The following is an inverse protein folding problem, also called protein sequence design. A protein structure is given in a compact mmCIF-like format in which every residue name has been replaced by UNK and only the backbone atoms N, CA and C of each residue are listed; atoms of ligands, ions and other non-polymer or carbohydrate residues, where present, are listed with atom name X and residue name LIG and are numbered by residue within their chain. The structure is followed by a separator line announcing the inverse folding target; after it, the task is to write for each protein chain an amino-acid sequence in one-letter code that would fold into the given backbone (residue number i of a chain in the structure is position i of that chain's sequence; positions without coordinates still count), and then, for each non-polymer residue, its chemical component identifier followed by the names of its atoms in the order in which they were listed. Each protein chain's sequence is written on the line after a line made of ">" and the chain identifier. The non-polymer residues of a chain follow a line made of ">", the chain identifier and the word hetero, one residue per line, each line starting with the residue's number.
data_IF_822048829331
#
_entry.id   IF_822048829331
#
_cell.length_a   1.000
_cell.length_b   1.000
_cell.length_c   1.000
_cell.angle_alpha   90.00
_cell.angle_beta   90.00
_cell.angle_gamma   90.00
#
_symmetry.space_group_name_H-M   'P 1'
#
loop_
_entity.id
_entity.type
_entity.pdbx_description
1 polymer ?
#
# COMPACT_ATOMS: atom_id res chain seq x y z
N UNK A 1 20.82 1.86 -8.93
CA UNK A 1 20.27 2.66 -7.55
C UNK A 1 20.35 2.00 -6.39
N UNK A 2 19.83 1.99 -4.92
CA UNK A 2 20.25 1.30 -3.86
C UNK A 2 18.63 0.67 -3.92
N UNK A 3 18.36 -0.35 -3.12
CA UNK A 3 17.80 -1.16 -3.14
C UNK A 3 16.68 -0.09 -1.74
N UNK A 4 17.14 0.51 -1.29
CA UNK A 4 16.58 1.83 -0.04
C UNK A 4 15.70 2.61 -0.92
N UNK A 5 16.16 3.30 -2.45
CA UNK A 5 15.60 3.86 -3.44
C UNK A 5 14.46 3.37 -3.95
N UNK A 6 14.66 2.24 -4.53
CA UNK A 6 13.31 1.44 -5.09
C UNK A 6 12.33 1.32 -4.10
N UNK A 7 12.33 0.83 -2.85
CA UNK A 7 11.72 0.55 -1.83
C UNK A 7 10.88 1.79 -1.50
N UNK A 8 11.83 2.55 -1.34
CA UNK A 8 11.13 4.32 -1.19
C UNK A 8 9.97 4.78 -2.06
N UNK A 9 10.40 4.16 -3.46
CA UNK A 9 9.80 4.52 -4.94
C UNK A 9 8.62 3.80 -4.69
N UNK A 10 8.40 2.47 -4.30
CA UNK A 10 7.60 1.74 -4.28
C UNK A 10 6.40 2.25 -3.17
N UNK A 11 6.59 2.38 -2.26
CA UNK A 11 6.12 2.78 -1.20
C UNK A 11 5.26 4.41 -1.37
N UNK A 12 5.98 5.39 -1.94
CA UNK A 12 5.39 6.23 -2.21
C UNK A 12 4.46 6.18 -3.10
N UNK A 13 4.90 5.05 -4.51
CA UNK A 13 3.81 4.98 -4.89
C UNK A 13 2.23 4.22 -4.80
N UNK A 14 2.39 3.91 -3.78
CA UNK A 14 1.46 2.52 -2.91
C UNK A 14 0.73 3.75 -2.41
N UNK A 15 1.06 4.86 -1.72
CA UNK A 15 0.97 5.99 -0.98
C UNK A 15 -0.24 6.82 -1.89
N UNK A 16 0.33 7.44 -2.82
CA UNK A 16 -0.36 8.04 -3.69
C UNK A 16 -1.48 7.30 -4.43
N UNK A 17 -1.25 5.82 -4.54
CA UNK A 17 -2.60 5.02 -5.32
C UNK A 17 -3.57 5.01 -4.54
N UNK A 18 -3.57 4.68 -2.86
CA UNK A 18 -4.51 4.69 -2.16
C UNK A 18 -5.19 5.81 -1.56
N UNK A 19 -4.77 7.02 -2.31
CA UNK A 19 -5.84 8.53 -1.94
C UNK A 19 -6.77 8.47 -2.70
N UNK A 20 -7.11 7.77 -3.27
CA UNK A 20 -8.59 7.71 -4.34
C UNK A 20 -8.60 6.45 -5.01
N UNK A 21 -9.57 6.37 -5.32
CA UNK A 21 -10.19 5.12 -6.05
C UNK A 21 -9.68 4.91 -8.05
N UNK A 22 -9.33 3.58 -8.31
CA UNK A 22 -8.86 3.72 -9.60
C UNK A 22 -9.69 3.60 -10.38
N UNK A 23 -9.65 3.31 -11.34
CA UNK A 23 -10.90 2.95 -12.74
C UNK A 23 -11.42 2.03 -12.40
N UNK A 24 -10.91 1.03 -11.92
CA UNK A 24 -11.12 -0.44 -11.69
C UNK A 24 -12.42 -0.52 -10.53
N UNK A 25 -11.75 0.13 -9.13
CA UNK A 25 -12.78 0.24 -8.30
C UNK A 25 -13.61 1.34 -8.10
N UNK A 26 -13.68 2.51 -9.09
CA UNK A 26 -14.92 2.75 -9.22
C UNK A 26 -15.46 2.13 -10.20
N UNK A 27 -15.19 1.25 -11.30
CA UNK A 27 -16.32 0.30 -12.12
C UNK A 27 -16.75 -0.68 -11.33
N UNK A 28 -16.46 -1.17 -9.94
CA UNK A 28 -17.28 -1.86 -8.95
C UNK A 28 -18.26 -1.24 -8.35
N UNK A 29 -18.15 -0.15 -8.08
CA UNK A 29 -19.17 0.74 -7.28
C UNK A 29 -20.16 0.86 -8.43
N UNK A 30 -20.20 1.20 -9.72
CA UNK A 30 -20.77 1.43 -11.00
C UNK A 30 -22.43 0.82 -11.10
N UNK A 31 -22.71 0.02 -10.18
CA UNK A 31 -24.10 -0.29 -9.42
C UNK A 31 -24.71 0.05 -8.32
N UNK A 32 -24.05 0.82 -7.54
CA UNK A 32 -24.53 0.99 -6.39
C UNK A 32 -24.63 2.33 -6.35
N UNK A 33 -25.96 2.89 -5.76
CA UNK A 33 -26.51 4.40 -5.93
C UNK A 33 -27.06 4.62 -4.47
N UNK A 34 -27.17 5.88 -4.38
CA UNK A 34 -27.30 6.82 -2.47
C UNK A 34 -26.15 5.85 -2.08
N UNK A 35 -26.61 6.12 -0.57
CA UNK A 35 -25.99 5.51 1.02
C UNK A 35 -25.19 4.59 0.60
N UNK A 36 -25.53 3.06 0.11
CA UNK A 36 -24.64 2.03 -0.38
C UNK A 36 -23.89 2.31 -1.16
N UNK A 37 -23.29 3.19 -2.37
CA UNK A 37 -22.15 3.17 -2.74
C UNK A 37 -21.73 4.19 -1.96
N UNK A 38 -21.94 4.96 -0.92
CA UNK A 38 -21.23 5.73 -0.01
C UNK A 38 -20.83 4.89 0.71
N UNK A 39 -21.41 4.01 1.68
CA UNK A 39 -20.35 2.74 2.34
C UNK A 39 -19.68 1.90 1.64
N UNK A 40 -19.86 1.89 0.44
CA UNK A 40 -19.13 1.04 -0.41
C UNK A 40 -17.71 1.41 -0.58
N UNK A 41 -17.66 2.68 -1.09
CA UNK A 41 -16.47 4.15 -1.53
C UNK A 41 -15.91 3.60 0.23
N UNK A 42 -16.62 4.00 1.02
CA UNK A 42 -16.06 4.15 2.63
C UNK A 42 -15.11 2.70 2.63
N UNK A 43 -15.77 1.84 2.77
CA UNK A 43 -15.03 0.40 3.03
C UNK A 43 -14.15 -0.05 2.05
N UNK A 44 -14.01 0.48 1.01
CA UNK A 44 -13.10 0.68 0.03
C UNK A 44 -11.92 1.04 0.44
N UNK A 45 -12.02 2.33 0.02
CA UNK A 45 -11.43 3.37 0.68
C UNK A 45 -10.31 2.75 2.08
N UNK A 46 -10.96 2.15 3.12
CA UNK A 46 -10.19 1.94 4.35
C UNK A 46 -9.67 0.50 3.83
N UNK A 47 -9.74 -0.13 2.73
CA UNK A 47 -9.48 -1.54 2.70
C UNK A 47 -8.18 -1.43 2.17
N UNK A 48 -8.33 0.00 1.23
CA UNK A 48 -6.80 0.15 0.90
C UNK A 48 -5.66 0.90 1.44
N UNK A 49 -6.25 1.64 2.25
CA UNK A 49 -5.66 2.07 3.22
C UNK A 49 -4.81 1.01 4.62
N UNK A 50 -5.60 -0.18 4.53
CA UNK A 50 -4.67 -1.07 5.36
C UNK A 50 -3.95 -2.23 4.70
N UNK A 51 -4.46 -2.07 3.38
CA UNK A 51 -3.21 -2.57 2.33
C UNK A 51 -2.40 -2.14 2.17
N UNK A 52 -2.27 -0.80 1.84
CA UNK A 52 -1.33 -0.10 2.00
C UNK A 52 0.47 0.24 2.91
N UNK A 53 -0.96 0.33 4.20
CA UNK A 53 0.01 0.42 5.27
C UNK A 53 0.58 -1.04 5.75
N UNK A 54 -0.40 -2.46 5.34
CA UNK A 54 0.49 -3.59 5.66
C UNK A 54 1.39 -3.62 4.58
N UNK A 55 1.18 -2.98 3.26
CA UNK A 55 2.45 -3.39 2.35
C UNK A 55 4.33 -2.22 2.68
N UNK A 56 3.45 -1.27 3.44
CA UNK A 56 4.78 -0.18 3.85
C UNK A 56 5.75 -1.10 5.21
N UNK A 57 4.96 -1.83 5.69
CA UNK A 57 5.29 -2.54 7.28
C UNK A 57 5.67 -3.98 6.69
N UNK A 58 5.30 -4.88 5.93
CA UNK A 58 6.05 -5.36 5.01
C UNK A 58 7.48 -5.14 4.33
N UNK A 59 7.80 -4.16 3.43
CA UNK A 59 9.05 -3.86 3.18
C UNK A 59 9.89 -3.30 4.62
N UNK A 60 9.34 -2.76 5.23
CA UNK A 60 10.26 -1.88 6.52
C UNK A 60 10.79 -3.24 7.01
N UNK A 61 9.84 -4.35 7.52
CA UNK A 61 10.01 -5.85 8.08
C UNK A 61 11.41 -6.38 7.09
N UNK A 62 11.27 -6.56 5.68
CA UNK A 62 12.18 -7.39 4.90
C UNK A 62 13.66 -6.47 4.99
N UNK A 63 13.68 -4.80 4.77
CA UNK A 63 14.69 -3.73 4.57
C UNK A 63 15.01 -4.27 5.97
N UNK A 64 14.81 -4.11 7.38
CA UNK A 64 15.74 -4.56 8.64
C UNK A 64 16.10 -6.04 8.81
N UNK A 65 15.51 -7.00 8.13
CA UNK A 65 16.23 -8.36 8.41
C UNK A 65 17.28 -8.63 7.46
N UNK A 66 17.13 -7.21 6.02
CA UNK A 66 18.48 -7.36 5.46
C UNK A 66 19.38 -7.08 6.02
N UNK A 67 19.22 -5.58 6.63
CA UNK A 67 20.24 -4.63 7.61
C UNK A 67 21.25 -5.78 8.51
N UNK A 68 20.10 -6.60 9.51
CA UNK A 68 20.63 -7.57 10.66
C UNK A 68 21.36 -8.49 10.08
N UNK A 69 21.12 -9.06 8.80
CA UNK A 69 21.59 -9.79 8.04
C UNK A 69 23.33 -9.84 7.53
N UNK A 70 23.39 -8.40 6.81
CA UNK A 70 24.61 -7.97 6.66
C UNK A 70 25.09 -7.88 7.80
N UNK A 71 24.54 -6.99 9.28
CA UNK A 71 25.92 -6.96 10.30
C UNK A 71 25.92 -8.21 10.86
N UNK A 72 25.16 -9.23 10.72
CA UNK A 72 25.56 -10.42 11.23
C UNK A 72 26.86 -11.43 10.51
N UNK A 73 26.98 -10.96 9.12
CA UNK A 73 27.75 -11.25 8.38
C UNK A 73 29.18 -10.34 8.40
N UNK A 74 29.61 -9.65 9.10
CA UNK A 74 30.43 -8.36 9.10
C UNK A 74 31.40 -8.66 10.86
N UNK A 75 30.60 -10.00 11.46
CA UNK A 75 31.55 -10.26 12.22
C UNK A 75 32.07 -11.49 11.90
#
# INVERSE_FOLDING_TARGET
>A
MSNATVAGAAISKAFNTSQGLNATEQASLKGLTGDDRTRAEAQLMLQKQQESVAFASNIMKKLNEIAMSIIGNLK
#
